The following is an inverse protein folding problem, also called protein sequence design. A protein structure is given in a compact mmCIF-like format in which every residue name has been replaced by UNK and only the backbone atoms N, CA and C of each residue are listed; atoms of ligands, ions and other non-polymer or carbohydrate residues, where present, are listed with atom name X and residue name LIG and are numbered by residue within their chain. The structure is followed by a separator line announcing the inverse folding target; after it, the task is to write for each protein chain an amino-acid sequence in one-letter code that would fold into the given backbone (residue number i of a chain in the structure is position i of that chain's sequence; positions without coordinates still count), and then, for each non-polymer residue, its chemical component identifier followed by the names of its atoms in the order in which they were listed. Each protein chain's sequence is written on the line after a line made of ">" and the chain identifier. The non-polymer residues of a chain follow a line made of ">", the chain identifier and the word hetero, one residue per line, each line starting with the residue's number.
data_IF_359407047227
#
_entry.id   IF_359407047227
#
_cell.length_a   1.000
_cell.length_b   1.000
_cell.length_c   1.000
_cell.angle_alpha   90.00
_cell.angle_beta   90.00
_cell.angle_gamma   90.00
#
_symmetry.space_group_name_H-M   'P 1'
#
loop_
_entity.id
_entity.type
_entity.pdbx_description
1 polymer ?
#
# COMPACT_ATOMS: atom_id res chain seq x y z
N UNK A 1 57.19 -84.09 21.57
CA UNK A 1 55.90 -83.95 21.27
C UNK A 1 55.51 -82.46 21.25
N UNK A 2 55.66 -82.03 19.94
CA UNK A 2 54.58 -80.94 19.72
C UNK A 2 54.05 -79.40 20.42
N UNK A 3 54.10 -78.51 19.99
CA UNK A 3 53.60 -77.77 18.70
C UNK A 3 54.20 -76.86 18.72
N UNK A 4 54.83 -75.83 17.65
CA UNK A 4 54.47 -75.40 16.76
C UNK A 4 53.19 -74.37 17.42
N UNK A 5 54.31 -72.96 16.78
CA UNK A 5 53.52 -71.36 16.07
C UNK A 5 53.19 -70.65 16.41
N UNK A 6 53.44 -69.73 15.73
CA UNK A 6 53.18 -67.81 15.00
C UNK A 6 52.84 -67.03 16.25
N UNK A 7 54.09 -65.97 15.84
CA UNK A 7 54.47 -64.70 16.07
C UNK A 7 53.42 -63.82 15.24
N UNK A 8 52.30 -63.47 15.69
CA UNK A 8 51.46 -62.45 15.21
C UNK A 8 52.13 -61.09 15.17
N UNK A 9 52.31 -60.21 14.26
CA UNK A 9 52.77 -58.98 14.25
C UNK A 9 51.28 -58.18 14.36
N UNK A 10 50.97 -57.13 15.20
CA UNK A 10 50.07 -55.91 15.33
C UNK A 10 50.29 -55.10 14.17
N UNK A 11 49.20 -55.39 13.09
CA UNK A 11 49.26 -54.28 12.47
C UNK A 11 48.30 -53.09 12.59
N UNK A 12 48.92 -51.88 13.04
CA UNK A 12 48.43 -50.78 13.58
C UNK A 12 46.87 -50.34 12.45
N UNK A 13 46.10 -50.90 13.16
CA UNK A 13 45.54 -49.77 11.62
C UNK A 13 45.42 -48.34 12.15
N UNK A 14 45.68 -47.09 11.25
CA UNK A 14 45.38 -46.28 11.29
C UNK A 14 43.53 -45.78 10.72
N UNK A 15 43.11 -45.36 12.16
CA UNK A 15 41.93 -45.14 11.76
C UNK A 15 41.85 -43.94 10.77
N UNK A 16 41.25 -43.81 9.31
CA UNK A 16 41.14 -42.44 8.71
C UNK A 16 39.87 -41.93 8.81
N UNK A 17 40.24 -40.68 9.61
CA UNK A 17 38.85 -39.76 10.08
C UNK A 17 38.70 -38.99 8.78
N UNK A 18 37.46 -39.51 8.58
CA UNK A 18 36.90 -38.39 7.54
C UNK A 18 37.06 -36.81 7.66
N UNK A 19 37.94 -36.25 6.55
CA UNK A 19 37.86 -34.97 6.99
C UNK A 19 36.50 -33.92 6.99
N UNK A 20 36.21 -33.01 8.24
CA UNK A 20 35.13 -32.66 8.11
C UNK A 20 34.50 -32.17 6.46
N UNK A 21 33.13 -32.75 6.64
CA UNK A 21 32.54 -31.76 5.03
C UNK A 21 31.64 -30.83 6.04
N UNK A 22 32.80 -29.96 5.95
CA UNK A 22 32.88 -27.98 5.57
C UNK A 22 30.76 -27.93 5.59
N UNK A 23 29.78 -27.94 6.28
CA UNK A 23 28.65 -27.69 5.42
C UNK A 23 28.84 -26.48 5.81
N UNK A 24 28.03 -25.96 4.29
CA UNK A 24 28.22 -24.72 4.22
C UNK A 24 26.73 -23.98 4.72
N UNK A 25 27.11 -23.57 5.77
CA UNK A 25 26.26 -22.27 6.63
C UNK A 25 26.00 -21.46 5.04
N UNK A 26 24.68 -22.13 4.71
CA UNK A 26 23.82 -20.74 3.86
C UNK A 26 24.12 -19.44 5.03
N UNK A 27 24.85 -18.65 4.45
CA UNK A 27 25.22 -17.42 5.15
C UNK A 27 23.41 -16.85 5.49
N UNK A 28 23.53 -16.45 6.64
CA UNK A 28 21.61 -15.61 7.03
C UNK A 28 21.91 -14.68 5.92
N UNK A 29 20.60 -14.53 5.12
CA UNK A 29 20.30 -13.23 4.30
C UNK A 29 20.65 -12.10 4.51
N UNK A 30 21.96 -11.38 4.36
CA UNK A 30 22.21 -10.04 4.79
C UNK A 30 21.06 -9.25 4.35
N UNK A 31 20.01 -8.74 5.07
CA UNK A 31 19.53 -7.44 4.87
C UNK A 31 19.83 -6.22 4.76
N UNK A 32 19.68 -5.28 4.15
CA UNK A 32 20.47 -3.30 4.44
C UNK A 32 19.20 -2.63 5.31
N UNK A 33 20.11 -1.75 6.47
CA UNK A 33 19.30 -1.23 7.12
C UNK A 33 18.83 -0.10 6.13
N UNK A 34 17.59 0.28 6.49
CA UNK A 34 17.05 1.36 5.56
C UNK A 34 17.83 2.55 5.76
N UNK A 35 18.06 3.68 4.70
CA UNK A 35 18.44 4.93 4.72
C UNK A 35 17.64 5.99 5.69
N UNK A 36 17.92 7.03 5.84
CA UNK A 36 17.03 8.18 6.04
C UNK A 36 16.44 8.36 5.34
N UNK A 37 16.88 8.61 3.95
CA UNK A 37 15.80 9.34 2.78
C UNK A 37 14.87 7.99 2.48
N UNK A 38 15.58 6.75 2.70
CA UNK A 38 14.17 5.53 2.10
C UNK A 38 13.38 5.42 3.15
N UNK A 39 13.68 5.92 4.83
CA UNK A 39 12.24 5.98 5.63
C UNK A 39 11.61 6.98 5.86
N UNK A 40 12.43 8.11 5.24
CA UNK A 40 11.70 9.13 5.05
C UNK A 40 10.61 9.73 3.91
N UNK A 41 10.42 8.51 2.76
CA UNK A 41 10.33 8.47 1.69
C UNK A 41 8.86 7.37 2.72
N UNK A 42 9.57 6.60 3.06
CA UNK A 42 8.10 5.36 3.53
C UNK A 42 7.07 6.25 4.65
N UNK A 43 7.67 6.78 5.40
CA UNK A 43 7.03 7.47 6.55
C UNK A 43 5.77 9.01 6.04
N UNK A 44 6.61 9.53 4.90
CA UNK A 44 5.75 10.31 4.06
C UNK A 44 4.72 9.55 2.98
N UNK A 45 5.03 8.85 2.57
CA UNK A 45 3.93 7.93 1.81
C UNK A 45 3.00 7.16 2.49
N UNK A 46 3.24 6.28 3.88
CA UNK A 46 2.32 5.77 4.00
C UNK A 46 1.25 6.64 5.09
N UNK A 47 1.81 8.33 5.29
CA UNK A 47 0.91 9.23 5.93
C UNK A 47 0.39 9.57 5.31
N UNK A 48 0.51 9.90 4.08
CA UNK A 48 -0.40 10.48 2.62
C UNK A 48 -1.42 9.04 2.54
N UNK A 49 -1.24 7.67 2.18
CA UNK A 49 -2.27 7.03 1.98
C UNK A 49 -3.43 6.82 2.94
N UNK A 50 -2.38 6.74 4.28
CA UNK A 50 -4.07 6.96 5.44
C UNK A 50 -5.03 8.07 5.28
N UNK A 51 -4.32 9.58 4.90
CA UNK A 51 -4.97 10.89 5.13
C UNK A 51 -5.82 10.76 3.65
N UNK A 52 -5.34 9.87 2.62
CA UNK A 52 -6.11 9.65 1.57
C UNK A 52 -7.13 8.66 1.78
N UNK A 53 -7.04 7.47 2.22
CA UNK A 53 -8.18 6.58 2.74
C UNK A 53 -9.06 7.39 3.27
N UNK A 54 -8.69 7.87 4.63
CA UNK A 54 -9.35 8.46 5.42
C UNK A 54 -10.38 9.60 4.79
N UNK A 55 -10.08 10.69 4.10
CA UNK A 55 -10.98 11.20 2.74
C UNK A 55 -11.65 10.54 2.44
N UNK A 56 -11.22 9.36 1.70
CA UNK A 56 -11.86 8.97 0.74
C UNK A 56 -13.13 7.87 1.84
N UNK A 57 -13.08 6.94 2.88
CA UNK A 57 -14.20 7.14 4.26
C UNK A 57 -15.17 8.20 3.88
N UNK A 58 -14.51 9.60 4.03
CA UNK A 58 -15.62 10.77 4.69
C UNK A 58 -16.87 11.04 3.50
N UNK A 59 -15.64 10.84 2.56
CA UNK A 59 -16.69 11.42 1.20
C UNK A 59 -17.82 10.69 0.39
N UNK A 60 -17.04 9.31 0.68
CA UNK A 60 -18.28 8.26 0.35
C UNK A 60 -19.60 7.97 1.75
N UNK A 61 -19.26 8.60 2.53
CA UNK A 61 -20.02 8.88 4.02
C UNK A 61 -20.86 10.13 3.83
N UNK A 62 -20.43 10.89 3.41
CA UNK A 62 -21.20 12.21 2.58
C UNK A 62 -22.30 12.18 1.95
N UNK A 63 -21.41 11.00 0.68
CA UNK A 63 -22.18 10.89 -0.58
C UNK A 63 -23.53 9.96 -0.50
N UNK A 64 -23.44 9.02 0.25
CA UNK A 64 -24.23 7.39 0.18
C UNK A 64 -25.53 8.10 0.69
N UNK A 65 -26.18 9.10 1.59
CA UNK A 65 -27.25 9.10 2.24
C UNK A 65 -27.95 9.97 0.60
N UNK A 66 -27.37 10.67 0.22
CA UNK A 66 -27.86 11.89 -0.84
C UNK A 66 -27.91 11.15 -2.10
N UNK A 67 -26.88 10.41 -3.02
CA UNK A 67 -26.91 9.89 -3.87
C UNK A 67 -28.08 8.65 -4.12
N UNK A 68 -28.19 7.54 -2.53
CA UNK A 68 -29.09 6.64 -2.55
C UNK A 68 -31.11 6.88 -1.89
N UNK A 69 -30.64 7.98 -1.80
CA UNK A 69 -32.25 8.30 -1.38
C UNK A 69 -32.59 8.86 -2.82
N UNK A 70 -32.20 9.49 -4.13
CA UNK A 70 -32.00 9.75 -5.44
C UNK A 70 -32.28 8.26 -6.25
N UNK A 71 -31.51 7.67 -6.02
CA UNK A 71 -31.13 6.61 -6.63
C UNK A 71 -30.48 5.38 -6.18
N UNK A 72 -32.16 4.51 -5.59
CA UNK A 72 -32.38 3.61 -4.23
C UNK A 72 -30.82 2.18 -5.10
N UNK A 73 -31.05 2.21 -6.47
CA UNK A 73 -30.64 0.99 -6.93
C UNK A 73 -29.00 1.20 -6.98
N UNK A 74 -28.24 2.42 -6.48
CA UNK A 74 -27.05 2.14 -5.98
C UNK A 74 -26.60 2.30 -4.89
N UNK A 75 -27.56 2.15 -3.93
CA UNK A 75 -27.41 1.45 -2.25
C UNK A 75 -25.88 0.53 -2.21
N UNK A 76 -25.83 -0.67 -3.18
CA UNK A 76 -25.21 -1.80 -3.06
C UNK A 76 -23.37 -1.23 -3.17
N UNK A 77 -23.24 -1.05 -4.68
CA UNK A 77 -22.22 -0.21 -5.21
C UNK A 77 -21.67 0.99 -3.96
N UNK A 78 -22.42 2.11 -3.65
CA UNK A 78 -22.15 2.95 -2.41
C UNK A 78 -21.47 2.18 -1.16
N UNK A 79 -21.91 0.93 -0.74
CA UNK A 79 -22.14 0.66 0.07
C UNK A 79 -20.22 -0.24 0.18
N UNK A 80 -20.13 -0.89 -1.50
CA UNK A 80 -18.87 -1.84 -1.53
C UNK A 80 -18.05 -1.00 -1.39
N UNK A 81 -17.72 0.17 -2.08
CA UNK A 81 -16.87 1.16 -2.12
C UNK A 81 -16.28 1.73 -0.85
N UNK A 82 -17.30 2.13 -0.28
CA UNK A 82 -17.49 2.90 1.47
C UNK A 82 -16.82 1.24 2.61
N UNK A 83 -16.84 0.11 1.60
CA UNK A 83 -16.67 -0.98 3.22
C UNK A 83 -14.71 -1.10 2.35
N UNK A 84 -14.68 -1.22 0.95
CA UNK A 84 -13.30 -1.57 0.56
C UNK A 84 -12.53 0.04 1.09
N UNK A 85 -12.76 0.99 1.56
CA UNK A 85 -12.18 2.19 1.71
C UNK A 85 -11.65 2.13 2.95
N UNK A 86 -13.13 1.56 4.12
CA UNK A 86 -12.16 0.96 5.23
C UNK A 86 -11.92 0.45 5.78
N UNK A 87 -12.03 -0.23 4.81
CA UNK A 87 -10.80 -1.69 4.72
C UNK A 87 -9.42 -1.23 4.78
N UNK A 88 -9.38 -0.47 3.67
CA UNK A 88 -7.66 0.53 3.73
C UNK A 88 -7.46 1.56 4.69
N UNK A 89 -8.33 1.85 4.97
CA UNK A 89 -7.89 3.18 6.11
C UNK A 89 -7.88 2.21 7.31
N UNK A 90 -8.11 0.76 7.55
CA UNK A 90 -8.07 0.08 8.98
C UNK A 90 -5.98 -0.55 8.83
N UNK A 91 -5.77 -0.99 7.19
CA UNK A 91 -4.79 -1.64 6.85
C UNK A 91 -3.70 -0.07 7.09
N UNK A 92 -3.60 1.10 7.05
CA UNK A 92 -2.72 2.05 7.11
C UNK A 92 -2.83 2.02 8.51
N UNK A 93 -3.96 2.46 9.68
CA UNK A 93 -3.58 2.65 10.43
C UNK A 93 -3.07 1.64 11.67
N UNK A 94 -2.88 0.39 11.07
CA UNK A 94 -2.32 -0.67 11.37
C UNK A 94 -0.51 -0.70 10.99
N UNK A 95 -0.28 -0.23 9.87
CA UNK A 95 0.66 0.03 9.32
C UNK A 95 1.45 1.17 10.33
N UNK A 96 0.98 2.21 9.98
CA UNK A 96 0.97 3.66 11.26
C UNK A 96 1.91 3.37 12.31
N UNK A 97 0.59 2.47 13.01
CA UNK A 97 0.90 2.00 14.56
C UNK A 97 1.89 1.26 15.00
N UNK A 98 2.32 0.09 14.08
CA UNK A 98 3.20 -0.68 13.80
C UNK A 98 4.57 -0.17 13.56
N UNK A 99 4.83 1.01 12.85
CA UNK A 99 5.99 1.70 12.38
C UNK A 99 6.07 3.34 13.05
N UNK A 100 5.08 2.83 13.83
CA UNK A 100 5.50 4.39 14.46
C UNK A 100 5.00 5.94 13.98
N UNK A 101 4.65 5.67 13.14
CA UNK A 101 4.22 6.76 11.89
C UNK A 101 2.81 7.66 12.15
N UNK A 102 3.35 8.94 12.65
CA UNK A 102 2.66 9.80 12.81
C UNK A 102 1.36 10.29 11.81
N UNK A 103 0.31 10.39 11.91
CA UNK A 103 -0.46 10.49 10.86
C UNK A 103 -0.64 12.40 10.81
N UNK A 104 -0.92 12.88 9.35
CA UNK A 104 -0.80 14.27 9.02
C UNK A 104 -1.29 15.34 10.13
N UNK A 105 -0.48 16.09 10.65
CA UNK A 105 -0.80 17.34 11.48
C UNK A 105 -2.31 17.60 10.92
N UNK A 106 -2.48 17.87 9.90
CA UNK A 106 -3.88 18.48 9.02
C UNK A 106 -5.18 17.48 9.01
N UNK A 107 -4.94 16.52 9.47
CA UNK A 107 -6.16 15.15 9.00
C UNK A 107 -7.45 16.21 9.62
N UNK A 108 -7.39 16.76 10.58
CA UNK A 108 -8.87 17.81 10.76
C UNK A 108 -9.25 18.18 9.82
N UNK A 109 -8.58 19.37 9.13
CA UNK A 109 -8.73 19.70 7.94
C UNK A 109 -9.11 19.41 6.63
N UNK A 110 -8.47 18.27 6.06
CA UNK A 110 -8.74 17.31 5.35
C UNK A 110 -9.78 16.35 5.87
N UNK A 111 -10.40 16.18 6.74
CA UNK A 111 -11.69 15.38 7.08
C UNK A 111 -13.12 16.35 6.85
N UNK A 112 -12.87 17.85 7.22
CA UNK A 112 -13.50 18.85 6.94
C UNK A 112 -13.96 18.69 5.77
N UNK A 113 -12.66 19.23 4.85
CA UNK A 113 -12.73 19.09 3.12
C UNK A 113 -13.34 18.04 2.81
N UNK A 114 -13.11 17.05 2.96
CA UNK A 114 -13.25 15.51 2.54
C UNK A 114 -15.17 15.69 2.64
N UNK A 115 -15.62 15.43 4.06
CA UNK A 115 -17.35 15.34 4.20
C UNK A 115 -17.62 16.87 3.56
N UNK A 116 -17.16 17.92 3.29
CA UNK A 116 -18.10 19.16 2.57
C UNK A 116 -17.74 18.60 0.97
N UNK A 117 -16.78 17.77 0.77
CA UNK A 117 -16.66 18.11 -0.68
C UNK A 117 -18.09 17.09 -1.77
N UNK A 118 -17.46 15.41 -0.48
CA UNK A 118 -18.90 14.50 -0.83
C UNK A 118 -20.58 14.96 -0.34
N UNK A 119 -20.40 15.68 0.75
CA UNK A 119 -22.36 16.05 0.99
C UNK A 119 -22.30 17.53 -0.49
N UNK A 120 -21.42 18.38 -0.80
CA UNK A 120 -21.74 19.21 -1.54
C UNK A 120 -21.65 18.49 -3.33
N UNK A 121 -20.96 17.51 -3.77
CA UNK A 121 -20.96 17.03 -5.16
C UNK A 121 -22.57 16.14 -4.92
N UNK A 122 -22.38 15.71 -3.71
CA UNK A 122 -23.86 14.55 -3.55
C UNK A 122 -25.04 15.56 -3.69
N UNK A 123 -25.11 16.43 -3.50
CA UNK A 123 -26.53 17.51 -3.60
C UNK A 123 -26.58 17.98 -4.85
N UNK A 124 -25.54 18.24 -5.81
CA UNK A 124 -25.42 18.30 -7.13
C UNK A 124 -25.75 17.40 -8.00
N UNK A 125 -25.94 16.30 -7.70
CA UNK A 125 -26.44 14.85 -8.22
C UNK A 125 -25.61 13.56 -8.41
N UNK A 126 -25.86 12.77 -8.89
CA UNK A 126 -25.67 11.52 -9.20
C UNK A 126 -24.02 11.96 -10.07
N UNK A 127 -24.29 12.52 -10.93
CA UNK A 127 -22.78 12.77 -11.93
C UNK A 127 -21.93 13.62 -11.13
N UNK A 128 -22.52 14.66 -10.27
CA UNK A 128 -21.17 15.00 -9.86
C UNK A 128 -20.84 14.50 -8.93
N UNK A 129 -21.22 13.80 -8.00
CA UNK A 129 -20.52 12.40 -6.73
C UNK A 129 -19.71 11.77 -7.60
N UNK A 130 -20.61 11.07 -8.58
CA UNK A 130 -19.44 10.28 -9.36
C UNK A 130 -18.19 10.78 -10.51
N UNK A 131 -18.22 12.21 -10.37
CA UNK A 131 -17.34 12.78 -11.02
C UNK A 131 -16.30 13.39 -9.94
N UNK A 132 -16.23 13.26 -8.62
CA UNK A 132 -15.34 13.80 -7.63
C UNK A 132 -15.15 12.19 -7.22
N UNK A 133 -15.96 11.12 -6.88
CA UNK A 133 -15.32 10.21 -7.25
C UNK A 133 -13.90 9.58 -8.03
N UNK A 134 -14.20 9.85 -9.08
CA UNK A 134 -13.24 9.65 -10.66
C UNK A 134 -12.17 10.49 -10.13
N UNK A 135 -12.16 12.06 -9.90
CA UNK A 135 -11.50 12.76 -9.79
C UNK A 135 -10.48 12.50 -8.17
N UNK A 136 -10.63 11.90 -7.06
CA UNK A 136 -10.05 11.39 -6.10
C UNK A 136 -9.23 9.85 -6.51
N UNK A 137 -10.05 9.17 -7.01
CA UNK A 137 -9.29 7.97 -7.36
C UNK A 137 -8.10 7.94 -8.65
N UNK A 138 -8.86 8.78 -9.50
CA UNK A 138 -7.52 9.12 -10.06
C UNK A 138 -6.05 9.38 -9.47
N UNK A 139 -6.41 10.55 -9.02
CA UNK A 139 -4.98 11.20 -8.07
C UNK A 139 -4.53 9.81 -7.01
N UNK A 140 -5.33 9.54 -6.33
CA UNK A 140 -4.84 8.27 -5.31
C UNK A 140 -4.17 7.02 -5.91
N UNK A 141 -4.62 6.52 -7.02
CA UNK A 141 -4.27 5.82 -7.60
C UNK A 141 -3.01 6.05 -8.73
N UNK A 142 -3.03 7.52 -8.84
CA UNK A 142 -1.50 7.52 -9.68
C UNK A 142 -0.57 7.99 -8.14
N UNK A 143 -1.02 8.38 -7.18
CA UNK A 143 -0.29 7.94 -6.06
C UNK A 143 0.53 7.21 -5.35
N UNK A 144 -0.39 5.90 -5.59
CA UNK A 144 -0.25 4.21 -5.76
C UNK A 144 1.41 3.97 -6.58
N UNK A 145 0.89 4.71 -7.79
CA UNK A 145 1.64 3.81 -8.79
C UNK A 145 3.18 4.33 -8.42
N UNK A 146 3.46 5.64 -7.98
CA UNK A 146 4.69 6.40 -7.78
C UNK A 146 5.10 5.58 -6.41
N UNK A 147 4.36 5.31 -5.67
CA UNK A 147 5.03 4.82 -4.60
C UNK A 147 5.53 3.00 -4.80
N UNK A 148 4.70 2.41 -5.42
CA UNK A 148 5.10 1.34 -5.78
C UNK A 148 6.49 1.06 -6.64
N UNK A 149 6.53 2.11 -7.45
CA UNK A 149 7.29 2.60 -8.74
C UNK A 149 8.76 2.75 -7.82
N UNK A 150 8.80 3.71 -6.35
CA UNK A 150 9.89 3.73 -6.06
C UNK A 150 10.49 2.55 -4.94
N UNK A 151 9.16 1.95 -4.34
CA UNK A 151 9.35 0.45 -3.90
C UNK A 151 9.99 -0.75 -4.56
N UNK A 152 9.71 -0.73 -5.79
CA UNK A 152 10.52 -1.49 -6.77
C UNK A 152 11.62 -1.11 -6.84
N UNK A 153 11.90 0.01 -7.23
CA UNK A 153 13.16 0.91 -7.52
C UNK A 153 14.52 0.34 -6.25
N UNK A 154 14.04 0.93 -5.04
CA UNK A 154 14.81 0.21 -3.99
C UNK A 154 14.86 -1.05 -3.90
N UNK A 155 14.03 -2.19 -4.02
CA UNK A 155 14.13 -3.87 -4.02
C UNK A 155 15.35 -4.41 -5.30
N UNK A 156 15.01 -3.28 -6.05
CA UNK A 156 16.12 -3.73 -7.04
C UNK A 156 17.32 -3.28 -7.15
N UNK A 157 17.53 -1.95 -6.60
CA UNK A 157 19.17 -1.69 -6.01
C UNK A 157 19.52 -2.40 -4.90
N UNK A 158 18.80 -2.82 -3.82
CA UNK A 158 19.08 -3.92 -3.07
C UNK A 158 19.55 -5.03 -3.32
N UNK A 159 18.56 -5.85 -3.70
CA UNK A 159 19.17 -7.29 -4.76
C UNK A 159 20.42 -7.29 -5.79
N UNK A 160 20.59 -5.82 -6.57
CA UNK A 160 21.72 -5.79 -7.34
C UNK A 160 23.18 -5.70 -6.22
N UNK A 161 22.71 -5.05 -5.63
CA UNK A 161 23.73 -4.33 -4.32
C UNK A 161 24.15 -5.87 -3.43
N UNK A 162 23.62 -7.31 -3.66
CA UNK A 162 23.68 -8.16 -3.15
C UNK A 162 22.74 -8.80 -1.94
N UNK A 163 21.71 -7.32 -1.69
CA UNK A 163 21.31 -7.81 -0.42
C UNK A 163 20.06 -8.62 -0.53
N UNK A 164 18.86 -8.89 0.49
CA UNK A 164 17.92 -9.54 0.09
C UNK A 164 16.46 -8.78 0.20
N UNK A 165 15.62 -8.41 0.00
CA UNK A 165 14.55 -7.86 0.15
C UNK A 165 13.80 -8.86 1.30
N UNK A 166 13.64 -8.36 2.70
CA UNK A 166 12.75 -8.44 3.67
C UNK A 166 11.23 -8.84 3.42
N UNK A 167 10.76 -9.30 3.84
CA UNK A 167 9.40 -10.40 3.77
C UNK A 167 8.34 -9.27 4.10
N UNK A 168 8.32 -8.45 5.31
CA UNK A 168 7.89 -7.51 5.13
C UNK A 168 7.57 -6.20 4.47
N UNK A 169 8.93 -5.81 3.32
CA UNK A 169 8.81 -4.85 2.25
C UNK A 169 8.01 -5.86 0.93
N UNK A 170 8.16 -7.25 0.91
CA UNK A 170 6.95 -7.38 -0.27
C UNK A 170 5.56 -7.64 0.06
N UNK A 171 5.40 -8.04 1.47
CA UNK A 171 4.15 -7.71 1.82
C UNK A 171 3.69 -6.10 1.66
N UNK A 172 4.38 -5.40 1.52
CA UNK A 172 3.81 -4.24 2.02
C UNK A 172 3.57 -3.49 0.11
N UNK A 173 4.46 -4.44 -0.48
CA UNK A 173 3.94 -3.65 -1.89
C UNK A 173 3.01 -4.49 -2.91
N UNK A 174 2.74 -6.24 -2.08
CA UNK A 174 1.77 -6.56 -2.79
C UNK A 174 0.46 -6.03 -2.07
N UNK A 175 0.02 -5.55 -0.72
CA UNK A 175 -0.84 -4.91 0.28
C UNK A 175 -1.28 -3.44 -1.17
N UNK A 176 0.43 -2.53 -1.43
CA UNK A 176 -0.10 -1.72 -2.04
C UNK A 176 -0.53 -1.92 -3.53
N UNK A 177 -0.46 -2.62 -3.95
CA UNK A 177 -1.13 -3.28 -5.44
C UNK A 177 -2.18 -3.66 -5.57
N UNK A 178 -2.86 -4.46 -4.45
CA UNK A 178 -3.81 -5.06 -4.01
C UNK A 178 -4.94 -3.36 -3.61
N UNK A 179 -4.59 -2.62 -2.35
CA UNK A 179 -5.35 -1.06 -2.87
C UNK A 179 -5.32 -0.50 -4.03
N UNK A 180 -4.42 -0.23 -4.62
CA UNK A 180 -4.18 0.36 -6.03
C UNK A 180 -5.15 -0.24 -6.93
N UNK A 181 -5.75 -1.55 -7.51
CA UNK A 181 -5.79 -2.27 -8.05
C UNK A 181 -7.42 -2.10 -7.53
N UNK A 182 -8.07 -1.85 -6.79
CA UNK A 182 -8.89 -1.54 -5.98
C UNK A 182 -9.63 -0.32 -5.98
N UNK A 183 -8.65 0.93 -6.08
CA UNK A 183 -8.79 2.59 -6.47
C UNK A 183 -9.13 2.39 -7.86
N UNK A 184 -8.19 1.56 -8.92
CA UNK A 184 -8.65 1.70 -10.26
C UNK A 184 -10.29 0.80 -10.37
N UNK A 185 -10.36 0.15 -10.00
CA UNK A 185 -11.78 -0.64 -10.06
C UNK A 185 -13.45 0.63 -9.14
N UNK A 186 -12.62 1.60 -8.40
CA UNK A 186 -13.72 2.61 -8.25
C UNK A 186 -13.59 4.23 -8.95
N UNK A 187 -12.38 3.60 -9.99
CA UNK A 187 -12.96 4.91 -10.98
C UNK A 187 -13.35 4.49 -11.92
N UNK A 188 -12.91 2.96 -12.18
CA UNK A 188 -14.40 2.34 -13.34
C UNK A 188 -15.59 2.65 -13.12
N UNK A 189 -16.26 2.06 -11.87
CA UNK A 189 -17.40 1.73 -11.17
C UNK A 189 -18.26 4.13 -11.46
N UNK A 190 -16.76 5.12 -11.39
CA UNK A 190 -17.70 6.09 -11.05
C UNK A 190 -17.68 6.51 -12.83
N UNK A 191 -16.84 6.01 -13.75
CA UNK A 191 -17.32 6.14 -14.87
C UNK A 191 -18.67 5.80 -15.65
N UNK A 192 -18.64 4.15 -15.00
CA UNK A 192 -19.51 3.45 -15.68
C UNK A 192 -21.14 3.89 -15.33
N UNK A 193 -21.00 4.82 -14.05
CA UNK A 193 -22.14 5.58 -13.27
C UNK A 193 -22.44 6.86 -13.71
N UNK A 194 -21.80 7.38 -14.56
CA UNK A 194 -21.75 8.65 -15.73
C UNK A 194 -21.55 9.96 -15.00
N UNK A 195 -20.22 10.03 -14.36
CA UNK A 195 -19.28 10.87 -14.00
C UNK A 195 -19.35 11.66 -15.02
N UNK A 196 -18.75 10.93 -16.35
CA UNK A 196 -18.23 12.29 -17.32
C UNK A 196 -19.71 13.21 -17.64
N UNK A 197 -20.95 12.58 -17.49
CA UNK A 197 -22.16 13.22 -17.67
C UNK A 197 -22.32 15.00 -16.81
N UNK A 198 -20.93 14.99 -15.46
CA UNK A 198 -21.27 15.86 -14.60
C UNK A 198 -21.08 17.22 -15.87
N UNK A 199 -21.54 18.38 -15.26
CA UNK A 199 -22.00 19.84 -16.52
C UNK A 199 -21.04 20.92 -15.46
N UNK A 200 -20.08 21.40 -16.11
CA UNK A 200 -18.73 20.55 -16.70
C UNK A 200 -17.96 20.23 -16.07
N UNK A 201 -17.89 18.68 -16.52
CA UNK A 201 -17.05 17.89 -15.87
C UNK A 201 -15.57 17.92 -15.73
N UNK A 202 -14.84 18.56 -16.76
CA UNK A 202 -13.50 18.80 -16.87
C UNK A 202 -13.16 19.89 -15.99
N UNK A 203 -14.06 20.60 -15.56
CA UNK A 203 -14.04 21.77 -14.64
C UNK A 203 -13.90 21.39 -12.83
N UNK A 204 -14.96 20.94 -12.78
CA UNK A 204 -15.57 19.98 -11.52
C UNK A 204 -14.13 18.93 -11.07
N UNK A 205 -14.00 18.10 -12.22
CA UNK A 205 -12.56 16.97 -11.76
C UNK A 205 -11.35 17.66 -11.84
N UNK A 206 -10.83 18.58 -12.67
CA UNK A 206 -10.34 19.95 -12.79
C UNK A 206 -9.94 20.07 -11.25
N UNK A 207 -10.40 20.97 -10.59
CA UNK A 207 -10.37 21.41 -9.44
C UNK A 207 -9.98 20.45 -8.03
N UNK A 208 -11.19 19.12 -8.46
CA UNK A 208 -11.29 18.61 -7.32
C UNK A 208 -9.44 17.61 -7.35
N UNK A 209 -8.55 17.35 -8.60
CA UNK A 209 -7.68 16.77 -8.79
C UNK A 209 -6.48 18.01 -8.39
N UNK A 210 -6.47 19.16 -8.64
CA UNK A 210 -5.58 20.40 -8.25
C UNK A 210 -5.72 20.27 -6.43
N UNK A 211 -6.78 20.10 -6.16
CA UNK A 211 -7.03 20.17 -4.72
C UNK A 211 -6.19 18.85 -3.91
N UNK A 212 -6.50 17.66 -4.44
CA UNK A 212 -6.07 16.32 -3.96
C UNK A 212 -4.51 16.63 -4.11
N UNK A 213 -3.74 16.77 -5.14
CA UNK A 213 -2.43 17.30 -5.02
C UNK A 213 -1.96 18.46 -4.37
N UNK A 214 -2.65 18.87 -3.98
CA UNK A 214 -2.17 20.00 -3.10
C UNK A 214 -2.20 19.39 -1.48
N UNK A 215 -3.35 18.35 -1.14
CA UNK A 215 -3.03 18.01 0.07
C UNK A 215 -2.07 16.55 -0.02
N UNK A 216 -2.24 15.85 -0.94
CA UNK A 216 -1.11 15.32 -0.77
C UNK A 216 0.55 15.68 -0.83
N UNK A 217 0.69 16.79 -1.51
CA UNK A 217 2.12 17.96 -1.38
C UNK A 217 2.09 18.46 0.38
N UNK A 218 1.03 18.72 0.91
CA UNK A 218 1.05 19.21 2.23
C UNK A 218 1.23 17.85 2.91
N UNK A 219 0.50 16.83 2.95
CA UNK A 219 0.39 15.72 4.09
C UNK A 219 2.18 15.51 3.90
N UNK A 220 3.03 14.79 2.74
CA UNK A 220 4.42 14.76 2.87
C UNK A 220 4.76 15.21 3.79
N UNK A 221 4.83 16.44 4.04
CA UNK A 221 5.38 17.33 4.93
C UNK A 221 5.45 17.53 6.63
N UNK A 222 3.79 17.17 6.58
CA UNK A 222 3.48 17.98 7.78
C UNK A 222 2.76 16.32 8.69
#
# INVERSE_FOLDING_TARGET
>A
MSLSALQTSRISARVFRPAFARTLATAAPQRKPLTQEQKDFLSSALRVNHAGELAAVLIYAAQTPLVVSRQPHLRPLMKHMYDQEAGHLATFQKLLAKHRIRPTALYPVWSAAASTLGWTTAMLGQEAAMACTEAIETEIGDHYNNQIRGLIEMMAQWEADGYETGDEFRELLNTLRTIRDEELEHLDHAVEHDSKKADPHWLLTGIIRAGCRGAIWVSERV
#
